data_IF_411966969065
#
_entry.id   IF_411966969065
#
_cell.length_a   1.000
_cell.length_b   1.000
_cell.length_c   1.000
_cell.angle_alpha   90.00
_cell.angle_beta   90.00
_cell.angle_gamma   90.00
#
_symmetry.space_group_name_H-M   'P 1'
#
loop_
_entity.id
_entity.type
_entity.pdbx_description
1 polymer ?
#
# COMPACT_ATOMS: atom_id res chain seq x y z
N UNK A 1 -4.92 1.38 -16.91
CA UNK A 1 -5.13 1.17 -15.44
C UNK A 1 -6.27 0.60 -15.06
N UNK A 2 -6.10 -0.74 -14.51
CA UNK A 2 -7.30 -1.49 -13.71
C UNK A 2 -7.00 -1.91 -12.35
N UNK A 3 -7.85 -1.14 -11.64
CA UNK A 3 -7.78 -0.91 -9.79
C UNK A 3 -8.94 -1.74 -9.33
N UNK A 4 -8.85 -3.35 -8.88
CA UNK A 4 -9.95 -3.38 -7.91
C UNK A 4 -9.34 -3.87 -6.39
N UNK A 5 -10.79 -3.51 -5.56
CA UNK A 5 -10.11 -3.70 -3.90
C UNK A 5 -9.91 -5.05 -3.85
N UNK A 6 -8.50 -5.15 -3.01
CA UNK A 6 -8.36 -6.32 -2.40
C UNK A 6 -7.37 -7.12 -3.52
N UNK A 7 -7.37 -6.85 -4.66
CA UNK A 7 -6.65 -7.25 -5.89
C UNK A 7 -5.36 -6.47 -5.90
N UNK A 8 -4.38 -7.46 -6.76
CA UNK A 8 -2.99 -6.81 -7.48
C UNK A 8 -3.54 -5.61 -8.42
N UNK A 9 -3.12 -4.52 -8.79
CA UNK A 9 -3.16 -4.03 -9.69
C UNK A 9 -2.79 -4.19 -10.80
N UNK A 10 -3.40 -3.86 -12.49
CA UNK A 10 -2.64 -3.51 -13.46
C UNK A 10 -2.79 -2.27 -14.07
N UNK A 11 -1.18 -2.05 -14.38
CA UNK A 11 -0.60 -0.99 -14.69
C UNK A 11 -0.04 -1.01 -15.99
N UNK A 12 -0.48 -0.56 -16.95
CA UNK A 12 -0.32 -0.79 -18.35
C UNK A 12 -0.11 -1.93 -18.95
N UNK A 13 -0.85 -2.48 -18.56
CA UNK A 13 -1.19 -4.18 -18.63
C UNK A 13 -0.38 -5.04 -18.29
N UNK A 14 0.84 -4.58 -16.94
CA UNK A 14 1.68 -5.44 -16.59
C UNK A 14 0.78 -5.81 -15.22
N UNK A 15 0.46 -6.69 -14.30
CA UNK A 15 0.37 -7.05 -12.72
C UNK A 15 1.56 -6.52 -11.94
N UNK A 16 0.82 -5.70 -11.13
CA UNK A 16 2.17 -5.10 -9.44
C UNK A 16 1.87 -5.94 -8.70
N UNK A 17 2.86 -7.17 -9.22
CA UNK A 17 2.71 -8.37 -8.25
C UNK A 17 3.35 -8.00 -6.55
N UNK A 18 4.50 -7.40 -6.43
CA UNK A 18 5.08 -7.07 -5.81
C UNK A 18 5.23 -5.67 -5.04
N UNK A 19 5.04 -5.59 -3.63
CA UNK A 19 5.56 -4.03 -2.92
C UNK A 19 7.11 -4.73 -2.13
N UNK A 20 7.70 -3.64 -2.71
CA UNK A 20 9.17 -2.99 -1.73
C UNK A 20 9.42 -3.53 -0.61
N UNK A 21 9.96 -4.29 0.39
CA UNK A 21 10.20 -3.90 1.97
C UNK A 21 10.32 -2.27 1.97
N UNK A 22 11.28 -1.40 1.12
CA UNK A 22 11.75 -0.16 1.45
C UNK A 22 12.41 0.29 -0.29
N UNK A 23 13.04 1.42 0.18
CA UNK A 23 13.81 1.91 -1.04
C UNK A 23 14.88 1.50 -1.54
N UNK A 24 16.21 1.84 -2.27
CA UNK A 24 17.21 0.69 -2.65
C UNK A 24 18.35 0.83 -1.65
N UNK A 25 18.41 1.95 -0.86
CA UNK A 25 19.23 2.61 0.56
C UNK A 25 18.73 1.44 1.51
N UNK A 26 17.38 1.46 1.79
CA UNK A 26 17.24 0.82 2.96
C UNK A 26 17.65 -0.94 2.66
N UNK A 27 17.43 -1.21 1.20
CA UNK A 27 17.68 -2.24 1.46
C UNK A 27 19.65 -3.02 1.67
N UNK A 28 20.13 -2.11 1.62
CA UNK A 28 21.77 -2.02 2.27
C UNK A 28 21.94 -2.23 3.02
N UNK A 29 20.92 -1.77 4.20
CA UNK A 29 21.22 -1.78 6.08
C UNK A 29 20.00 -3.34 6.24
N UNK A 30 19.41 -3.90 5.52
CA UNK A 30 18.28 -4.95 5.66
C UNK A 30 19.20 -5.92 5.06
N UNK A 31 19.54 -6.23 4.14
CA UNK A 31 20.05 -7.40 3.20
C UNK A 31 21.75 -7.55 3.19
N UNK A 32 22.61 -6.70 4.13
CA UNK A 32 23.79 -5.78 3.96
C UNK A 32 24.67 -6.97 3.73
N UNK A 33 24.46 -8.61 5.19
CA UNK A 33 25.36 -9.44 5.06
C UNK A 33 25.12 -10.37 3.90
N UNK A 34 23.74 -10.50 3.40
CA UNK A 34 24.07 -10.96 1.84
C UNK A 34 24.49 -10.22 1.12
N UNK A 35 24.95 -9.16 0.77
CA UNK A 35 25.72 -8.37 -0.13
C UNK A 35 27.11 -8.19 0.15
N UNK A 36 27.36 -8.38 1.01
CA UNK A 36 29.04 -8.67 1.64
C UNK A 36 29.32 -10.20 0.83
N UNK A 37 28.38 -10.78 0.82
CA UNK A 37 28.80 -12.41 0.31
C UNK A 37 28.39 -12.62 -1.55
N UNK A 38 27.38 -11.57 -1.46
CA UNK A 38 26.47 -11.46 -3.23
C UNK A 38 28.25 -11.07 -4.22
N UNK A 39 28.88 -9.94 -3.32
CA UNK A 39 29.30 -9.38 -4.82
C UNK A 39 30.48 -8.37 -4.35
N UNK A 40 31.62 -8.21 -4.80
CA UNK A 40 32.28 -6.64 -4.39
C UNK A 40 31.79 -5.52 -4.40
N UNK A 41 30.61 -5.30 -5.64
CA UNK A 41 29.83 -4.58 -5.08
C UNK A 41 28.35 -4.79 -5.33
N UNK A 42 27.38 -4.47 -4.73
CA UNK A 42 25.68 -4.64 -4.71
C UNK A 42 25.16 -3.07 -4.86
N UNK A 43 24.52 -2.68 -6.03
CA UNK A 43 23.37 -1.95 -6.41
C UNK A 43 22.09 -2.29 -6.05
N UNK A 44 21.46 -1.37 -6.06
CA UNK A 44 20.01 -1.36 -5.23
C UNK A 44 19.44 -0.69 -6.51
N UNK A 45 18.80 -0.36 -7.35
CA UNK A 45 18.08 0.35 -8.18
C UNK A 45 16.29 0.56 -7.59
N UNK A 46 16.03 1.94 -7.58
CA UNK A 46 15.11 2.37 -6.95
C UNK A 46 14.75 3.79 -7.67
N UNK A 47 13.21 4.22 -7.93
CA UNK A 47 12.77 5.19 -8.56
C UNK A 47 13.11 6.07 -7.41
N UNK A 48 12.93 6.12 -6.30
CA UNK A 48 13.57 7.22 -5.18
C UNK A 48 14.91 7.60 -4.31
N UNK A 49 15.33 6.61 -4.29
CA UNK A 49 16.83 5.99 -3.71
C UNK A 49 17.73 4.93 -4.22
N UNK A 50 18.07 5.12 -4.74
CA UNK A 50 19.07 4.02 -5.37
C UNK A 50 20.07 4.00 -4.08
N UNK A 51 20.63 2.72 -3.93
CA UNK A 51 21.35 2.44 -3.10
C UNK A 51 22.71 1.51 -3.37
N UNK A 52 23.74 2.14 -2.66
CA UNK A 52 25.16 1.80 -3.09
C UNK A 52 26.04 0.96 -2.14
N UNK A 53 26.15 -0.34 -1.86
CA UNK A 53 26.30 -1.00 -0.87
C UNK A 53 27.86 -0.35 -0.35
N UNK A 54 28.68 -0.67 -1.00
CA UNK A 54 30.26 -0.91 -0.64
C UNK A 54 30.50 0.66 -0.22
N UNK A 55 29.78 2.08 -0.37
CA UNK A 55 29.50 3.30 -0.12
C UNK A 55 29.01 3.72 1.23
N UNK A 56 28.13 2.99 1.28
CA UNK A 56 26.99 3.16 2.43
C UNK A 56 27.37 2.88 3.48
N UNK A 57 26.52 3.34 4.68
CA UNK A 57 27.13 3.19 6.04
C UNK A 57 26.89 2.02 6.31
N UNK A 58 25.67 0.99 6.55
CA UNK A 58 25.85 -0.06 6.57
C UNK A 58 26.91 -1.16 6.16
N UNK A 59 27.31 -1.15 5.26
CA UNK A 59 28.40 -1.86 4.08
C UNK A 59 29.88 -1.39 4.54
N UNK A 60 30.26 -0.27 5.14
CA UNK A 60 31.37 0.52 6.00
C UNK A 60 31.43 -0.29 7.17
N UNK A 61 29.80 -0.43 7.84
CA UNK A 61 29.99 -1.07 9.00
C UNK A 61 30.25 -2.41 9.39
N UNK A 62 29.61 -2.97 8.41
CA UNK A 62 30.04 -4.90 7.83
C UNK A 62 31.13 -5.01 7.58
N UNK A 63 32.74 -4.35 7.34
CA UNK A 63 33.45 -4.06 6.98
C UNK A 63 33.72 -4.21 5.59
N UNK A 64 32.74 -3.97 4.59
CA UNK A 64 33.09 -4.12 3.09
C UNK A 64 33.43 -2.95 3.01
N UNK A 65 34.86 -3.03 1.88
CA UNK A 65 35.70 -2.20 1.36
C UNK A 65 35.12 -0.96 0.25
N UNK A 66 35.14 -0.41 0.13
CA UNK A 66 34.54 1.07 -0.79
C UNK A 66 35.29 0.18 -2.66
N UNK A 67 34.15 0.89 -3.24
CA UNK A 67 34.55 -0.72 -4.33
C UNK A 67 35.05 0.22 -5.53
N UNK A 68 35.15 1.05 -5.34
CA UNK A 68 35.57 2.23 -6.28
C UNK A 68 34.53 2.84 -7.88
N UNK A 69 33.43 2.11 -7.48
CA UNK A 69 32.34 2.27 -8.55
C UNK A 69 31.57 3.49 -8.23
N UNK A 70 31.42 4.65 -9.03
CA UNK A 70 30.96 5.30 -9.57
C UNK A 70 29.51 5.81 -10.37
N UNK A 71 28.29 6.06 -9.48
CA UNK A 71 26.90 5.90 -10.12
C UNK A 71 26.77 7.74 -10.72
N UNK A 72 26.17 6.95 -11.84
CA UNK A 72 25.53 8.19 -13.06
C UNK A 72 24.45 8.55 -12.40
N UNK A 73 24.82 8.93 -10.63
CA UNK A 73 22.99 9.73 -10.20
C UNK A 73 23.67 11.06 -8.86
N UNK A 74 22.64 11.26 -8.90
CA UNK A 74 22.61 12.44 -7.90
C UNK A 74 22.82 11.81 -6.13
N UNK A 75 23.80 12.43 -5.51
CA UNK A 75 24.42 11.73 -4.58
C UNK A 75 23.48 12.72 -3.44
N UNK A 76 22.61 11.93 -2.23
CA UNK A 76 22.61 12.60 -1.40
C UNK A 76 23.33 12.41 -0.08
N UNK A 77 23.80 11.07 0.32
CA UNK A 77 24.63 10.49 1.43
C UNK A 77 25.29 9.73 0.64
N UNK A 78 26.71 9.59 1.53
CA UNK A 78 27.75 8.11 0.73
C UNK A 78 26.78 6.95 1.01
N UNK A 79 26.64 6.14 -0.58
CA UNK A 79 25.74 5.10 -0.99
C UNK A 79 24.24 5.53 -1.03
N UNK A 80 24.04 6.76 -0.91
CA UNK A 80 22.19 6.60 -1.35
C UNK A 80 22.40 8.04 -2.50
N UNK A 81 22.02 7.28 -3.26
CA UNK A 81 21.60 8.48 -4.44
C UNK A 81 19.98 8.43 -4.89
N UNK A 82 19.65 10.02 -5.42
CA UNK A 82 18.72 10.12 -5.91
C UNK A 82 18.07 9.61 -6.98
N UNK A 83 17.11 8.56 -7.65
CA UNK A 83 16.55 8.28 -8.47
C UNK A 83 15.36 9.06 -9.15
N UNK A 84 15.34 8.87 -10.43
CA UNK A 84 13.95 9.16 -11.03
C UNK A 84 13.41 8.26 -11.44
N UNK A 85 11.89 8.76 -11.52
CA UNK A 85 10.52 7.55 -12.29
C UNK A 85 10.53 7.21 -13.39
N UNK A 86 10.68 5.95 -14.04
CA UNK A 86 10.58 5.45 -14.80
C UNK A 86 9.89 4.21 -15.44
N UNK A 87 10.16 3.60 -16.63
CA UNK A 87 9.46 1.90 -17.38
C UNK A 87 10.63 0.88 -16.82
N UNK A 88 11.95 1.02 -16.43
CA UNK A 88 13.22 0.67 -16.56
C UNK A 88 13.19 0.05 -14.97
N UNK A 89 13.93 -0.57 -14.63
CA UNK A 89 14.60 -1.15 -13.23
C UNK A 89 14.28 -0.41 -11.75
N UNK A 90 13.48 -0.82 -11.16
CA UNK A 90 12.95 -0.20 -9.96
C UNK A 90 12.06 0.81 -9.92
N UNK A 91 11.47 0.78 -10.94
CA UNK A 91 11.10 2.29 -11.46
C UNK A 91 11.27 3.63 -11.99
N UNK A 92 12.89 2.89 -11.87
CA UNK A 92 13.82 3.79 -12.71
C UNK A 92 13.75 4.07 -14.29
N UNK A 93 14.15 5.11 -15.12
CA UNK A 93 14.23 5.41 -16.44
C UNK A 93 15.34 4.38 -16.90
N UNK A 94 16.14 3.52 -16.11
CA UNK A 94 17.36 2.79 -16.89
C UNK A 94 16.62 1.06 -17.36
N UNK A 95 16.82 0.86 -18.14
CA UNK A 95 16.94 -0.61 -19.27
C UNK A 95 17.80 -1.41 -18.98
N UNK A 96 18.89 -0.91 -19.06
CA UNK A 96 20.40 -1.91 -19.09
C UNK A 96 20.90 -1.19 -17.74
N UNK A 97 21.26 -2.20 -17.09
CA UNK A 97 21.12 -1.97 -15.36
C UNK A 97 22.67 -1.04 -15.49
N UNK A 98 23.71 -1.28 -16.77
CA UNK A 98 24.80 -1.20 -16.39
C UNK A 98 24.84 0.45 -16.57
N UNK A 99 23.87 1.22 -17.07
CA UNK A 99 23.27 2.78 -17.71
C UNK A 99 24.00 3.61 -16.06
N UNK A 100 23.74 3.09 -15.22
CA UNK A 100 24.12 3.57 -13.55
C UNK A 100 25.43 3.71 -13.43
N UNK A 101 25.95 2.74 -14.17
CA UNK A 101 27.51 3.15 -13.56
C UNK A 101 28.37 4.09 -14.38
N UNK A 102 28.77 5.31 -14.15
CA UNK A 102 29.08 6.42 -15.22
C UNK A 102 30.95 5.83 -15.35
N UNK A 103 31.32 5.15 -13.93
CA UNK A 103 32.89 4.65 -13.92
C UNK A 103 33.41 4.31 -13.09
N UNK A 104 34.58 3.93 -12.49
CA UNK A 104 35.52 3.35 -11.51
C UNK A 104 36.68 3.93 -11.37
N UNK A 105 37.55 4.05 -9.95
CA UNK A 105 38.22 4.29 -9.95
C UNK A 105 39.35 3.26 -9.85
N UNK A 106 40.32 3.62 -10.94
CA UNK A 106 41.07 2.86 -11.28
C UNK A 106 42.25 1.79 -10.46
N UNK A 107 42.44 2.61 -9.37
CA UNK A 107 42.93 2.73 -8.41
C UNK A 107 42.91 1.46 -7.39
N UNK A 108 41.51 1.18 -7.31
CA UNK A 108 39.95 1.03 -6.39
C UNK A 108 39.98 -0.08 -6.83
N UNK A 109 39.23 0.13 -7.76
CA UNK A 109 38.84 -1.49 -8.99
C UNK A 109 39.67 -2.23 -9.64
N UNK A 110 39.97 -3.32 -9.21
CA UNK A 110 40.69 -4.22 -10.19
C UNK A 110 39.84 -5.10 -11.07
N UNK A 111 40.36 -5.54 -11.99
CA UNK A 111 39.85 -6.49 -13.04
C UNK A 111 39.62 -7.55 -12.51
N UNK A 112 38.65 -8.78 -12.78
CA UNK A 112 37.80 -9.59 -12.40
C UNK A 112 36.85 -9.18 -11.08
N UNK A 113 36.80 -7.95 -10.77
CA UNK A 113 35.67 -7.56 -9.41
C UNK A 113 34.29 -7.74 -10.19
N UNK A 114 33.50 -8.48 -9.22
CA UNK A 114 32.15 -8.50 -9.52
C UNK A 114 31.02 -7.31 -8.81
N UNK A 115 30.03 -7.31 -9.90
CA UNK A 115 28.90 -6.29 -9.61
C UNK A 115 28.17 -6.98 -9.30
N UNK A 116 27.16 -6.74 -8.58
CA UNK A 116 25.13 -7.58 -8.84
C UNK A 116 24.64 -5.92 -8.71
N UNK A 117 24.04 -5.75 -10.08
CA UNK A 117 22.44 -4.82 -10.08
C UNK A 117 21.36 -5.89 -10.12
N UNK A 118 20.75 -5.14 -9.02
CA UNK A 118 19.23 -5.87 -8.82
C UNK A 118 18.25 -4.16 -8.42
N UNK A 119 16.80 -4.98 -8.13
CA UNK A 119 15.51 -3.71 -8.04
C UNK A 119 15.18 -3.68 -6.21
N UNK A 120 14.15 -3.17 -5.98
CA UNK A 120 14.10 -3.42 -4.59
C UNK A 120 12.77 -4.39 -4.51
N UNK A 121 12.58 -5.21 -5.62
CA UNK A 121 11.62 -5.82 -5.69
C UNK A 121 12.33 -7.42 -6.05
N UNK A 122 13.44 -7.32 -6.46
CA UNK A 122 14.14 -8.62 -6.92
C UNK A 122 13.48 -9.08 -7.86
N UNK A 123 13.09 -8.39 -8.77
CA UNK A 123 11.67 -9.02 -10.01
C UNK A 123 13.06 -9.44 -11.25
N UNK A 124 14.01 -8.51 -11.09
CA UNK A 124 15.25 -8.43 -12.06
C UNK A 124 16.42 -8.37 -11.27
N UNK A 125 17.62 -8.95 -11.64
CA UNK A 125 19.27 -9.20 -11.36
C UNK A 125 19.79 -9.39 -12.04
N UNK A 126 20.88 -8.80 -12.27
CA UNK A 126 22.39 -8.76 -12.93
C UNK A 126 23.50 -8.56 -12.62
N UNK A 127 24.34 -9.89 -12.60
CA UNK A 127 25.71 -9.66 -12.36
C UNK A 127 27.13 -9.61 -13.20
N UNK A 128 27.28 -8.97 -13.21
CA UNK A 128 28.70 -8.00 -14.22
C UNK A 128 29.91 -8.55 -13.40
N UNK A 129 31.24 -8.52 -14.49
CA UNK A 129 32.61 -8.72 -14.32
C UNK A 129 33.22 -8.12 -15.09
N UNK A 130 34.45 -7.33 -14.19
CA UNK A 130 34.61 -5.96 -15.18
C UNK A 130 36.15 -6.60 -15.61
N UNK A 131 36.07 -6.59 -17.00
CA UNK A 131 37.58 -7.03 -17.67
C UNK A 131 38.43 -6.74 -17.56
N UNK A 132 39.55 -7.03 -18.06
CA UNK A 132 41.21 -6.29 -17.84
C UNK A 132 40.72 -5.48 -19.06
N UNK A 133 39.84 -5.17 -20.00
CA UNK A 133 39.43 -3.89 -20.70
C UNK A 133 38.96 -2.91 -20.47
N UNK A 134 38.91 -2.86 -18.81
CA UNK A 134 37.87 -2.43 -17.84
C UNK A 134 36.44 -2.33 -18.32
N UNK A 135 35.97 -3.00 -18.93
CA UNK A 135 34.33 -3.40 -19.40
C UNK A 135 33.61 -4.14 -18.68
N UNK A 136 32.60 -4.06 -18.35
CA UNK A 136 31.72 -5.08 -17.75
C UNK A 136 31.56 -6.01 -18.68
N UNK A 137 31.24 -7.24 -18.23
CA UNK A 137 30.45 -8.08 -19.05
C UNK A 137 29.95 -8.86 -18.13
N UNK A 138 28.54 -9.27 -18.54
CA UNK A 138 27.50 -9.99 -17.89
C UNK A 138 27.88 -11.70 -17.44
N UNK A 139 27.51 -11.79 -16.60
CA UNK A 139 28.03 -13.25 -15.85
C UNK A 139 26.96 -13.50 -15.23
N UNK A 140 26.81 -15.04 -15.20
CA UNK A 140 25.73 -16.06 -14.49
C UNK A 140 25.81 -15.11 -13.00
N UNK A 141 24.47 -15.57 -12.03
CA UNK A 141 24.40 -14.34 -10.83
C UNK A 141 25.48 -16.33 -10.09
N UNK A 142 25.68 -15.95 -9.22
CA UNK A 142 26.48 -16.86 -7.89
C UNK A 142 25.95 -17.55 -7.52
N UNK A 143 25.92 -18.74 -6.65
CA UNK A 143 25.09 -19.14 -5.79
C UNK A 143 24.60 -17.65 -4.58
N UNK A 144 25.83 -17.14 -4.20
CA UNK A 144 25.36 -16.22 -3.16
C UNK A 144 24.98 -14.67 -3.46
N UNK A 145 25.21 -14.56 -5.27
CA UNK A 145 24.28 -13.40 -5.39
C UNK A 145 22.89 -14.07 -5.65
N UNK A 146 22.49 -15.25 -5.60
CA UNK A 146 20.92 -15.43 -5.83
C UNK A 146 20.58 -15.69 -4.74
N UNK A 147 21.16 -16.36 -3.23
CA UNK A 147 20.56 -16.04 -2.44
C UNK A 147 20.46 -14.47 -2.00
N UNK A 148 21.27 -13.65 -1.95
CA UNK A 148 20.68 -12.15 -1.82
C UNK A 148 19.79 -11.93 -2.91
N UNK A 149 19.59 -12.00 -3.98
CA UNK A 149 18.10 -11.49 -4.41
C UNK A 149 17.06 -12.38 -3.96
N UNK A 150 16.91 -13.68 -3.80
CA UNK A 150 16.02 -14.58 -2.97
C UNK A 150 15.48 -13.99 -1.86
N UNK A 151 16.51 -13.41 -0.89
CA UNK A 151 16.13 -12.64 0.38
C UNK A 151 15.25 -11.21 0.34
N UNK A 152 16.09 -10.81 -1.25
CA UNK A 152 14.87 -9.41 -0.94
C UNK A 152 13.33 -9.51 -1.14
N UNK A 153 13.51 -10.54 -2.58
CA UNK A 153 12.20 -11.48 -2.85
C UNK A 153 11.30 -11.65 -1.75
N UNK A 154 11.50 -12.81 -1.36
CA UNK A 154 10.98 -13.40 0.19
C UNK A 154 10.73 -12.42 1.23
N UNK A 155 11.17 -11.10 1.35
CA UNK A 155 11.07 -10.25 1.96
C UNK A 155 10.16 -9.20 1.58
N UNK A 156 9.73 -9.16 0.42
CA UNK A 156 8.50 -8.57 -0.70
C UNK A 156 7.18 -8.97 0.05
N UNK A 157 6.09 -8.08 -0.19
CA UNK A 157 4.93 -8.45 0.27
C UNK A 157 3.71 -8.03 -1.39
N UNK A 158 3.22 -9.41 -1.52
CA UNK A 158 1.72 -9.27 -2.66
C UNK A 158 1.43 -7.43 -2.54
N UNK A 159 1.58 -7.11 -3.68
CA UNK A 159 0.99 -5.99 -4.17
C UNK A 159 -0.79 -6.08 -4.18
N UNK A 160 -1.96 -5.27 -3.63
CA UNK A 160 -3.31 -5.08 -3.19
C UNK A 160 -3.10 -3.99 -3.10
N UNK A 161 -3.89 -3.50 -4.06
CA UNK A 161 -5.50 -2.48 -4.30
C UNK A 161 -5.73 -2.11 -2.49
N UNK A 162 -5.28 -1.01 -1.90
CA UNK A 162 -6.67 -0.42 -0.77
C UNK A 162 -7.46 0.66 -1.35
N UNK A 163 -8.58 0.39 -0.68
CA UNK A 163 -9.54 1.79 -0.82
C UNK A 163 -9.99 2.30 0.64
N UNK A 164 -9.80 3.46 0.94
CA UNK A 164 -10.72 3.81 1.99
C UNK A 164 -11.59 4.90 1.64
N UNK A 165 -12.69 4.79 2.46
CA UNK A 165 -13.59 5.93 2.09
C UNK A 165 -13.63 7.06 3.10
N UNK A 166 -13.78 8.22 2.76
CA UNK A 166 -13.22 9.31 3.57
C UNK A 166 -15.13 10.34 3.29
N UNK A 167 -15.48 10.40 4.73
CA UNK A 167 -16.84 11.28 4.51
C UNK A 167 -17.05 11.47 5.94
N UNK A 168 -17.95 12.47 6.00
CA UNK A 168 -18.93 13.94 7.09
C UNK A 168 -20.21 13.01 7.29
N UNK A 169 -20.25 13.29 8.56
CA UNK A 169 -21.84 12.79 9.57
C UNK A 169 -22.64 14.07 8.75
N UNK A 170 -23.34 14.36 8.09
CA UNK A 170 -23.92 15.50 8.27
C UNK A 170 -25.49 15.93 9.16
N UNK A 171 -25.73 17.22 9.28
CA UNK A 171 -26.40 17.51 9.98
C UNK A 171 -27.66 16.88 10.34
N UNK A 172 -28.35 16.45 9.15
CA UNK A 172 -29.45 15.60 9.19
C UNK A 172 -29.40 14.39 9.49
N UNK A 173 -28.48 13.45 9.16
CA UNK A 173 -27.58 12.27 9.38
C UNK A 173 -27.35 12.53 11.26
N UNK A 174 -27.23 13.11 11.72
CA UNK A 174 -26.53 13.34 13.31
C UNK A 174 -28.21 13.80 13.94
N UNK A 175 -29.16 14.91 13.50
CA UNK A 175 -30.44 15.12 13.42
C UNK A 175 -31.38 14.04 13.55
N UNK A 176 -31.04 12.58 12.78
CA UNK A 176 -31.81 11.30 12.92
C UNK A 176 -31.38 10.96 14.30
N UNK A 177 -30.42 11.20 14.97
CA UNK A 177 -30.03 10.12 16.19
C UNK A 177 -30.28 10.90 17.50
N UNK A 178 -30.19 11.97 17.65
CA UNK A 178 -30.48 13.22 18.60
C UNK A 178 -30.91 14.84 18.44
N UNK A 179 -31.74 14.70 19.28
CA UNK A 179 -32.24 16.38 19.02
C UNK A 179 -30.76 17.48 19.46
N UNK A 180 -29.66 16.93 20.23
CA UNK A 180 -28.47 18.00 20.17
C UNK A 180 -27.58 17.40 19.31
N UNK A 181 -27.16 17.78 18.07
CA UNK A 181 -25.71 17.07 17.06
C UNK A 181 -24.71 17.32 17.53
N UNK A 182 -24.37 17.99 17.92
CA UNK A 182 -23.04 18.35 18.82
C UNK A 182 -22.93 17.62 19.83
N UNK A 183 -23.93 17.13 21.03
CA UNK A 183 -23.35 16.07 21.87
C UNK A 183 -22.83 14.93 21.07
N UNK A 184 -23.61 14.26 20.54
CA UNK A 184 -23.29 13.38 19.42
C UNK A 184 -21.78 13.10 19.03
N UNK A 185 -21.36 14.59 18.10
CA UNK A 185 -19.97 14.70 18.41
C UNK A 185 -19.21 14.75 19.35
N UNK A 186 -19.73 14.99 20.38
CA UNK A 186 -18.40 15.03 21.58
C UNK A 186 -18.82 13.38 22.35
N UNK A 187 -19.79 12.60 21.99
CA UNK A 187 -19.53 11.38 22.37
C UNK A 187 -19.04 10.34 21.46
N UNK A 188 -18.64 10.77 20.19
CA UNK A 188 -18.32 9.68 19.59
C UNK A 188 -16.56 10.26 19.61
N UNK A 189 -16.28 11.43 19.89
CA UNK A 189 -14.59 11.68 20.26
C UNK A 189 -14.02 11.68 21.03
N UNK A 190 -15.20 11.19 22.48
CA UNK A 190 -15.13 10.66 23.64
C UNK A 190 -15.07 9.05 23.71
N UNK A 191 -15.11 8.08 22.74
CA UNK A 191 -15.26 7.04 22.76
C UNK A 191 -16.71 6.58 23.78
N UNK A 192 -17.53 7.24 23.71
CA UNK A 192 -19.16 6.76 24.16
C UNK A 192 -19.81 6.51 23.18
N UNK A 193 -19.77 6.78 21.71
CA UNK A 193 -20.39 6.34 21.30
C UNK A 193 -19.24 5.92 19.77
N UNK A 194 -19.51 4.88 19.22
CA UNK A 194 -19.11 4.21 18.22
C UNK A 194 -19.74 4.92 16.50
N UNK A 195 -19.36 4.96 15.78
CA UNK A 195 -19.59 4.60 14.22
C UNK A 195 -19.30 3.44 13.73
N UNK A 196 -19.96 3.10 12.41
CA UNK A 196 -19.56 2.42 12.02
C UNK A 196 -20.04 2.44 10.74
N UNK A 197 -19.61 1.66 9.16
CA UNK A 197 -20.26 1.85 8.29
C UNK A 197 -20.64 0.30 7.84
N UNK A 198 -21.81 0.13 7.37
CA UNK A 198 -21.93 -0.89 6.76
C UNK A 198 -21.51 -2.35 7.24
N UNK A 199 -21.17 -2.25 8.73
CA UNK A 199 -20.86 -3.15 9.58
C UNK A 199 -18.86 -3.09 9.99
N UNK A 200 -18.26 -1.87 8.78
CA UNK A 200 -17.38 -1.68 9.02
C UNK A 200 -16.81 -1.13 10.49
N UNK A 201 -15.61 -1.13 11.12
CA UNK A 201 -14.89 -0.14 11.94
C UNK A 201 -14.28 1.15 11.37
N UNK A 202 -14.83 1.80 12.05
CA UNK A 202 -14.22 3.73 11.35
C UNK A 202 -13.04 4.04 12.66
N UNK A 203 -12.36 4.88 11.32
CA UNK A 203 -11.35 5.68 12.23
C UNK A 203 -11.73 7.32 12.16
N UNK A 204 -12.18 7.59 13.53
CA UNK A 204 -12.98 9.46 13.45
C UNK A 204 -11.79 10.16 13.41
N UNK A 205 -11.21 10.95 12.32
CA UNK A 205 -10.90 11.94 12.32
C UNK A 205 -10.71 13.55 13.16
N UNK A 206 -9.76 13.89 13.85
CA UNK A 206 -9.90 14.91 14.93
C UNK A 206 -10.27 16.29 13.88
N UNK A 207 -10.94 17.48 14.89
CA UNK A 207 -11.40 18.36 14.74
C UNK A 207 -12.98 18.47 14.92
N UNK A 208 -13.83 19.37 14.43
CA UNK A 208 -15.07 19.63 14.46
C UNK A 208 -16.16 18.61 13.64
N UNK A 209 -17.39 18.47 14.12
CA UNK A 209 -17.93 17.75 13.11
C UNK A 209 -17.82 15.90 13.47
N UNK A 210 -18.12 15.10 12.57
CA UNK A 210 -18.12 13.87 12.92
C UNK A 210 -17.55 13.27 11.44
N UNK A 211 -15.95 13.44 11.05
CA UNK A 211 -15.52 13.08 10.09
C UNK A 211 -14.70 11.88 10.36
N UNK A 212 -14.90 10.54 9.21
CA UNK A 212 -14.55 9.50 9.15
C UNK A 212 -13.43 8.70 7.96
N UNK A 213 -12.54 8.14 8.54
CA UNK A 213 -12.30 6.65 7.49
C UNK A 213 -12.56 5.68 7.50
N UNK A 214 -13.11 4.53 6.59
CA UNK A 214 -13.33 3.61 6.43
C UNK A 214 -12.73 3.08 5.58
N UNK A 215 -11.91 1.89 5.76
CA UNK A 215 -11.77 0.78 4.78
C UNK A 215 -12.51 -0.19 4.08
N UNK A 216 -12.78 0.59 3.10
CA UNK A 216 -13.75 -0.32 1.95
C UNK A 216 -13.89 -2.30 1.71
N UNK A 217 -12.91 -2.36 1.67
CA UNK A 217 -12.78 -3.71 2.10
C UNK A 217 -13.64 -4.40 2.88
N UNK A 218 -13.55 -3.79 4.26
CA UNK A 218 -14.64 -4.45 4.99
C UNK A 218 -16.04 -4.29 5.48
N UNK A 219 -16.19 -3.28 4.39
CA UNK A 219 -17.40 -2.68 4.15
C UNK A 219 -18.82 -3.77 3.85
N UNK A 220 -19.62 -4.16 3.95
CA UNK A 220 -20.83 -4.81 3.54
C UNK A 220 -21.08 -4.42 1.87
N UNK A 221 -20.83 -5.69 1.21
CA UNK A 221 -20.37 -5.26 -0.73
C UNK A 221 -22.22 -5.11 -0.85
N UNK A 222 -22.07 -3.72 -1.61
CA UNK A 222 -22.92 -2.89 -2.31
C UNK A 222 -24.04 -2.31 -0.96
N UNK A 223 -22.97 -1.90 0.15
CA UNK A 223 -23.86 -0.70 0.88
C UNK A 223 -23.69 0.78 0.57
N UNK A 224 -23.06 1.31 -0.08
CA UNK A 224 -22.57 2.49 -0.91
C UNK A 224 -23.91 2.61 -1.93
N UNK A 225 -24.45 3.49 -1.64
CA UNK A 225 -25.53 3.67 -2.58
C UNK A 225 -25.18 5.15 -3.48
N UNK A 226 -25.92 5.37 -4.43
CA UNK A 226 -26.15 6.90 -5.11
C UNK A 226 -27.67 7.09 -5.34
N UNK A 227 -27.35 8.80 -5.19
CA UNK A 227 -28.70 9.80 -5.85
C UNK A 227 -28.68 10.44 -6.79
N UNK A 228 -29.17 11.14 -7.43
CA UNK A 228 -29.62 11.70 -8.66
C UNK A 228 -28.84 13.18 -8.40
N UNK A 229 -29.08 13.47 -7.54
CA UNK A 229 -27.81 14.74 -6.95
C UNK A 229 -26.36 14.09 -6.52
N UNK A 230 -25.34 14.36 -7.16
CA UNK A 230 -24.40 13.66 -7.35
C UNK A 230 -23.84 13.41 -5.86
N UNK A 231 -24.19 12.90 -5.18
CA UNK A 231 -24.13 12.46 -3.71
C UNK A 231 -24.61 11.05 -3.10
N UNK A 232 -22.92 10.39 -2.65
CA UNK A 232 -22.81 8.98 -1.80
C UNK A 232 -23.92 8.74 -0.78
N UNK A 233 -24.39 7.87 -0.80
CA UNK A 233 -25.37 7.75 0.35
C UNK A 233 -24.39 6.53 1.18
N UNK A 234 -24.30 6.55 2.36
CA UNK A 234 -23.07 5.52 3.09
C UNK A 234 -24.17 5.27 4.63
N UNK A 235 -24.11 3.93 4.72
CA UNK A 235 -24.79 3.60 5.89
C UNK A 235 -24.56 3.91 7.05
N UNK A 236 -24.31 5.07 7.78
CA UNK A 236 -23.85 4.86 9.02
C UNK A 236 -24.49 4.83 10.23
N UNK A 237 -23.72 3.76 10.94
CA UNK A 237 -24.06 3.26 12.23
C UNK A 237 -23.79 4.10 13.52
N UNK A 238 -24.76 3.92 14.34
CA UNK A 238 -24.04 4.73 15.65
C UNK A 238 -24.88 3.75 16.95
N UNK A 239 -23.68 3.10 17.88
CA UNK A 239 -23.79 2.12 18.94
C UNK A 239 -23.58 2.82 20.03
N UNK A 240 -23.97 2.76 21.05
CA UNK A 240 -23.31 2.98 22.32
C UNK A 240 -24.41 2.51 23.62
N UNK A 241 -24.49 2.87 24.84
CA UNK A 241 -25.47 2.57 26.22
C UNK A 241 -26.44 3.29 25.78
N UNK A 242 -27.61 2.87 26.18
CA UNK A 242 -28.77 3.41 26.95
C UNK A 242 -29.39 4.52 27.19
N UNK A 243 -28.33 4.22 28.14
CA UNK A 243 -27.88 5.89 29.31
C UNK A 243 -27.27 6.94 27.76
N UNK A 244 -26.00 6.45 27.82
CA UNK A 244 -25.57 7.96 26.52
C UNK A 244 -26.38 8.17 25.47
N UNK A 245 -27.12 7.32 25.01
CA UNK A 245 -28.35 7.55 24.27
C UNK A 245 -29.15 8.79 24.64
N UNK A 246 -29.63 8.77 25.87
CA UNK A 246 -30.31 9.53 26.27
C UNK A 246 -29.81 10.63 26.95
N UNK A 247 -28.58 10.55 27.88
CA UNK A 247 -27.92 11.70 27.87
C UNK A 247 -27.52 13.04 27.05
N UNK A 248 -27.19 12.12 25.47
CA UNK A 248 -27.29 13.20 24.32
C UNK A 248 -28.29 13.98 23.71
N UNK A 249 -29.55 13.72 24.00
CA UNK A 249 -31.39 13.69 23.55
C UNK A 249 -31.75 12.71 22.24
N UNK A 250 -31.39 12.13 22.77
CA UNK A 250 -31.88 10.77 21.89
C UNK A 250 -33.26 10.72 21.89
N UNK A 251 -34.08 10.24 20.76
CA UNK A 251 -35.10 10.36 20.44
C UNK A 251 -36.02 9.30 21.46
N UNK A 252 -35.63 9.44 22.58
CA UNK A 252 -36.52 8.15 23.95
C UNK A 252 -37.89 6.85 23.12
N UNK A 253 -38.87 8.08 22.82
CA UNK A 253 -39.84 7.85 22.29
C UNK A 253 -40.17 6.51 20.94
N UNK A 254 -38.72 6.87 20.32
CA UNK A 254 -38.57 6.05 19.06
C UNK A 254 -37.80 4.82 19.56
N UNK A 255 -36.84 4.44 20.89
CA UNK A 255 -36.39 3.44 21.06
C UNK A 255 -37.49 2.09 20.36
N UNK A 256 -36.87 1.02 19.92
CA UNK A 256 -37.37 -0.05 20.06
C UNK A 256 -37.01 -1.60 20.44
N UNK A 257 -37.09 -2.76 20.93
CA UNK A 257 -36.06 -3.63 21.31
C UNK A 257 -35.97 -4.62 19.41
N UNK A 258 -34.81 -5.35 19.55
CA UNK A 258 -33.95 -5.46 18.36
C UNK A 258 -35.30 -7.05 17.91
N UNK A 259 -35.12 -7.75 19.08
CA UNK A 259 -36.37 -9.22 18.78
C UNK A 259 -37.90 -8.61 18.26
N UNK A 260 -38.23 -6.88 18.13
CA UNK A 260 -39.37 -7.10 18.14
C UNK A 260 -39.47 -6.40 16.36
N UNK A 261 -38.36 -5.73 16.47
CA UNK A 261 -37.95 -4.91 14.87
C UNK A 261 -37.71 -6.46 13.72
N UNK A 262 -36.71 -7.64 14.28
CA UNK A 262 -36.51 -8.93 13.62
C UNK A 262 -37.76 -9.49 13.45
N UNK A 263 -38.88 -9.78 14.02
CA UNK A 263 -39.75 -10.33 14.06
C UNK A 263 -40.89 -9.58 12.72
N UNK A 264 -40.87 -8.41 12.71
CA UNK A 264 -41.30 -7.63 11.50
C UNK A 264 -40.86 -7.68 10.23
N UNK A 265 -39.28 -7.62 10.34
CA UNK A 265 -38.78 -8.30 9.11
C UNK A 265 -38.53 -9.34 8.76
N UNK A 266 -38.82 -10.54 9.66
CA UNK A 266 -38.85 -11.64 9.34
C UNK A 266 -40.47 -11.99 8.95
N UNK A 267 -41.40 -11.01 8.76
CA UNK A 267 -42.74 -11.54 8.51
C UNK A 267 -43.15 -10.48 6.91
N UNK A 268 -41.84 -9.57 6.98
CA UNK A 268 -41.94 -9.04 5.33
C UNK A 268 -40.93 -9.21 4.71
N UNK A 269 -39.95 -10.36 4.65
CA UNK A 269 -39.34 -11.04 4.17
C UNK A 269 -40.59 -12.47 3.23
N UNK A 270 -41.71 -12.40 3.77
CA UNK A 270 -42.41 -13.74 3.42
C UNK A 270 -43.69 -13.08 2.51
N UNK A 271 -43.19 -11.95 2.20
CA UNK A 271 -44.55 -11.15 1.73
C UNK A 271 -44.30 -11.07 0.25
N UNK A 272 -45.36 -11.13 -0.54
CA UNK A 272 -44.97 -11.85 -2.31
C UNK A 272 -44.15 -10.77 -3.04
N UNK A 273 -44.35 -9.56 -2.16
CA UNK A 273 -43.70 -8.68 -2.87
C UNK A 273 -42.33 -8.46 -3.11
N UNK A 274 -41.61 -8.95 -2.11
CA UNK A 274 -39.89 -8.84 -1.86
C UNK A 274 -39.46 -9.86 -2.80
N UNK A 275 -40.53 -11.07 -3.26
CA UNK A 275 -40.27 -11.93 -4.29
C UNK A 275 -39.74 -11.40 -5.37
N UNK A 276 -40.19 -10.23 -5.77
CA UNK A 276 -40.61 -9.78 -6.92
C UNK A 276 -39.26 -8.62 -7.54
N UNK A 277 -38.88 -8.15 -6.31
CA UNK A 277 -37.39 -7.01 -6.10
C UNK A 277 -36.21 -8.25 -6.84
N UNK A 278 -36.21 -9.00 -6.60
CA UNK A 278 -34.59 -10.28 -6.54
C UNK A 278 -35.16 -10.83 -7.47
N UNK A 279 -36.03 -10.61 -8.50
CA UNK A 279 -35.97 -11.30 -9.94
C UNK A 279 -36.14 -10.18 -11.10
N UNK A 280 -35.19 -9.57 -11.31
CA UNK A 280 -34.54 -8.88 -12.79
C UNK A 280 -33.98 -9.54 -12.67
N UNK A 281 -34.33 -10.14 -14.00
CA UNK A 281 -33.72 -11.51 -14.43
C UNK A 281 -32.66 -10.18 -15.32
N UNK A 282 -31.23 -10.76 -15.82
CA UNK A 282 -30.31 -9.80 -16.71
C UNK A 282 -31.15 -10.76 -18.00
N UNK A 283 -30.89 -8.99 -18.81
CA UNK A 283 -31.21 -8.98 -20.35
C UNK A 283 -29.98 -10.28 -20.50
N UNK A 284 -30.54 -10.90 -21.10
CA UNK A 284 -29.27 -11.70 -22.00
C UNK A 284 -29.00 -11.32 -23.01
N UNK A 285 -27.67 -11.36 -23.48
CA UNK A 285 -27.20 -10.59 -24.69
C UNK A 285 -26.82 -9.50 -25.10
N UNK A 286 -25.36 -9.02 -25.27
CA UNK A 286 -24.82 -8.27 -26.25
C UNK A 286 -23.38 -8.96 -26.18
N UNK A 287 -22.75 -9.87 -26.51
CA UNK A 287 -22.34 -9.50 -28.45
C UNK A 287 -21.84 -8.33 -28.16
#
# INVERSE_FOLDING_TARGET
MILKVGEAPIIDGEMGRRMRVGCGSATMGLFGRYFLEAAEEVIVLDAHLIGQFTEHAAGRELGAKYSGIKLKARKSTPGRYFGEHGRGWGGTPIEDPLEIIEGFDKKIAEPGMTVLITETTAERAAMFRLGENGKFTQIELSPKAKMAVDMIASNCQPSRVSAVFIGGSGGSARAGVTKIPVKLNQAIHQNRAKLTVGGAPTYILPGGGITFLVDVEKVMVRAFTYVPTPATVVPLEYTMRLKEYLEIGGHKEKIRKLKEVLKEIGRSTKSPAYRQAGKHQLPNKLQ
#
